data_IF_305802608789
#
_entry.id   IF_305802608789
#
_cell.length_a   1.000
_cell.length_b   1.000
_cell.length_c   1.000
_cell.angle_alpha   90.00
_cell.angle_beta   90.00
_cell.angle_gamma   90.00
#
_symmetry.space_group_name_H-M   'P 1'
#
loop_
_entity.id
_entity.type
_entity.pdbx_description
1 polymer ?
#
# COMPACT_ATOMS: atom_id res chain seq x y z
N UNK A 1 -7.98 -15.72 1.88
CA UNK A 1 -6.85 -15.29 0.93
C UNK A 1 -6.89 -13.76 1.42
N UNK A 2 -6.27 -13.04 1.95
CA UNK A 2 -6.15 -11.23 2.14
C UNK A 2 -5.96 -10.59 1.38
N UNK A 3 -6.89 -10.05 0.68
CA UNK A 3 -6.93 -8.96 -0.23
C UNK A 3 -6.41 -7.45 0.02
N UNK A 4 -5.58 -7.39 1.95
CA UNK A 4 -5.43 -6.43 2.03
C UNK A 4 -3.93 -6.01 1.80
N UNK A 5 -3.25 -5.30 1.60
CA UNK A 5 -1.70 -5.14 1.73
C UNK A 5 -0.81 -3.87 2.65
N UNK A 6 -0.12 -4.32 2.98
CA UNK A 6 0.99 -3.61 4.11
C UNK A 6 1.85 -2.70 2.62
N UNK A 7 2.05 -1.10 2.79
CA UNK A 7 2.93 -0.57 2.13
C UNK A 7 4.34 -0.12 2.96
N UNK A 8 5.14 0.02 3.23
CA UNK A 8 6.21 0.62 4.05
C UNK A 8 6.74 1.33 2.91
N UNK A 9 7.86 1.92 3.40
CA UNK A 9 8.93 2.67 3.18
C UNK A 9 8.43 3.54 2.31
N UNK A 10 7.33 4.28 1.81
CA UNK A 10 6.80 5.46 1.04
C UNK A 10 7.44 6.81 1.62
N UNK A 11 7.34 7.41 -0.06
CA UNK A 11 8.13 9.45 0.96
C UNK A 11 6.86 9.74 1.73
N UNK A 12 7.90 11.00 2.03
CA UNK A 12 6.88 12.39 2.65
C UNK A 12 5.91 12.70 2.18
N UNK A 13 6.02 12.59 0.92
CA UNK A 13 5.46 13.00 -0.28
C UNK A 13 4.02 12.43 -1.07
N UNK A 14 4.03 10.93 -0.52
CA UNK A 14 3.03 9.74 -1.06
C UNK A 14 2.07 10.50 -0.22
N UNK A 15 0.64 10.22 -1.04
CA UNK A 15 -0.31 10.24 -0.55
C UNK A 15 -1.21 9.33 -0.60
N UNK A 16 -2.50 9.13 0.18
CA UNK A 16 -3.67 8.08 -0.42
C UNK A 16 -4.24 7.66 -2.09
N UNK A 17 -4.19 9.06 -2.68
CA UNK A 17 -4.47 8.99 -4.10
C UNK A 17 -3.21 8.40 -4.62
N UNK A 18 -1.93 9.07 -4.73
CA UNK A 18 -1.02 8.68 -5.36
C UNK A 18 -0.50 6.76 -4.90
N UNK A 19 -0.68 6.65 -3.91
CA UNK A 19 -0.85 5.02 -3.53
C UNK A 19 -2.03 4.62 -4.17
N UNK A 20 -3.08 4.89 -4.31
CA UNK A 20 -4.29 4.14 -5.16
C UNK A 20 -3.95 3.77 -6.27
N UNK A 21 -3.46 5.39 -7.47
CA UNK A 21 -2.70 4.91 -8.45
C UNK A 21 -2.00 4.33 -8.62
N UNK A 22 -1.14 4.11 -7.89
CA UNK A 22 0.29 3.12 -8.51
C UNK A 22 -0.44 1.87 -8.20
N UNK A 23 -0.88 1.47 -7.18
CA UNK A 23 -1.83 0.35 -6.98
C UNK A 23 -2.68 -0.08 -8.08
N UNK A 24 -3.28 0.84 -8.72
CA UNK A 24 -4.48 0.93 -9.60
C UNK A 24 -3.82 -0.04 -10.79
N UNK A 25 -2.62 -0.18 -11.51
CA UNK A 25 -2.15 -0.16 -12.21
C UNK A 25 -2.14 -2.22 -12.08
N UNK A 26 -1.95 -2.80 -10.82
CA UNK A 26 -1.92 -4.20 -10.80
C UNK A 26 -3.51 -4.92 -10.84
N UNK A 27 -4.22 -3.91 -10.60
CA UNK A 27 -5.57 -4.76 -10.03
C UNK A 27 -6.82 -3.59 -9.69
N UNK A 28 -7.80 -3.54 -9.54
CA UNK A 28 -8.57 -2.44 -8.58
C UNK A 28 -8.59 -2.34 -7.08
N UNK A 29 -8.31 -1.16 -7.19
CA UNK A 29 -7.75 -0.62 -5.59
C UNK A 29 -9.28 -0.50 -4.89
N UNK A 30 -9.85 -1.18 -3.67
CA UNK A 30 -11.26 -0.90 -3.26
C UNK A 30 -10.59 0.26 -2.11
N UNK A 31 -9.54 0.28 -1.49
CA UNK A 31 -9.21 1.15 -0.65
C UNK A 31 -7.68 1.66 -0.70
N UNK A 32 -7.73 2.67 -0.28
CA UNK A 32 -5.88 3.14 0.31
C UNK A 32 -5.48 4.07 1.18
N UNK A 33 -4.88 3.68 2.49
CA UNK A 33 -4.85 4.54 3.62
C UNK A 33 -3.61 4.55 3.81
N UNK A 34 -2.68 6.23 3.60
CA UNK A 34 -1.24 6.47 3.90
C UNK A 34 -1.34 6.69 5.46
N UNK A 35 -0.79 6.25 6.29
CA UNK A 35 -1.12 6.39 7.70
C UNK A 35 0.31 8.01 7.57
N UNK A 36 -0.48 9.17 7.66
CA UNK A 36 0.62 10.26 8.04
C UNK A 36 0.72 11.01 9.81
N UNK A 37 1.51 11.48 10.25
CA UNK A 37 1.72 12.15 11.33
C UNK A 37 0.87 13.15 11.53
N UNK A 38 -0.21 13.39 12.39
CA UNK A 38 -1.11 14.29 12.47
C UNK A 38 -0.79 15.54 13.39
N UNK A 39 0.24 15.68 13.11
CA UNK A 39 1.22 16.74 14.17
C UNK A 39 1.91 17.41 13.18
N UNK A 40 2.64 16.69 12.30
CA UNK A 40 3.79 17.26 11.43
C UNK A 40 3.27 17.21 10.04
N UNK A 41 2.40 17.10 9.61
CA UNK A 41 1.50 16.37 8.38
C UNK A 41 1.85 15.34 7.78
N UNK A 42 3.76 14.82 8.22
CA UNK A 42 4.73 13.86 7.84
C UNK A 42 4.31 12.44 7.60
N UNK A 43 4.03 11.95 6.50
CA UNK A 43 3.76 10.43 6.03
C UNK A 43 4.71 9.53 6.83
N UNK A 44 4.47 8.68 7.92
CA UNK A 44 4.68 7.75 8.31
C UNK A 44 5.89 6.51 7.98
N UNK A 45 6.02 7.04 6.26
CA UNK A 45 6.67 6.49 5.57
C UNK A 45 5.74 5.06 5.00
N UNK A 46 4.29 4.77 5.66
CA UNK A 46 3.61 3.15 5.39
C UNK A 46 2.07 3.54 5.14
N UNK A 47 1.48 2.40 4.56
CA UNK A 47 0.04 2.49 4.39
C UNK A 47 -0.21 1.06 4.40
N UNK A 48 -1.40 1.26 3.79
CA UNK A 48 -2.46 -0.50 3.58
C UNK A 48 -3.04 0.23 2.10
N UNK A 49 -3.45 -0.57 1.20
CA UNK A 49 -4.17 -0.79 0.30
C UNK A 49 -5.10 -2.22 0.75
N UNK A 50 -6.47 -1.67 -0.06
CA UNK A 50 -7.05 -3.28 0.01
C UNK A 50 -7.59 -3.38 -1.63
N UNK A 51 -7.50 -4.74 -2.07
CA UNK A 51 -7.52 -5.26 -3.48
C UNK A 51 -9.29 -5.57 -3.68
N UNK A 52 -9.94 -5.32 -4.52
CA UNK A 52 -11.03 -6.24 -4.78
C UNK A 52 -10.85 -7.58 -4.98
N UNK A 53 -9.66 -8.47 -5.91
CA UNK A 53 -9.62 -9.64 -5.43
C UNK A 53 -7.89 -9.92 -4.72
N UNK A 54 -8.25 -10.85 -4.15
CA UNK A 54 -6.39 -11.54 -3.75
C UNK A 54 -5.28 -11.70 -4.93
N UNK A 55 -6.13 -12.09 -6.03
CA UNK A 55 -4.81 -12.35 -7.13
C UNK A 55 -4.29 -10.99 -7.57
N UNK A 56 -4.70 -10.18 -7.22
CA UNK A 56 -4.51 -8.33 -7.73
C UNK A 56 -3.95 -8.34 -6.57
N UNK A 57 -3.96 -8.27 -5.53
CA UNK A 57 -3.27 -8.17 -4.19
C UNK A 57 -1.62 -8.89 -4.50
N UNK A 58 -2.10 -10.57 -5.19
CA UNK A 58 -0.49 -10.89 -5.00
C UNK A 58 0.52 -10.47 -5.78
N UNK A 59 -0.35 -10.34 -6.96
CA UNK A 59 0.31 -9.69 -8.25
C UNK A 59 1.25 -8.66 -7.93
N UNK A 60 0.16 -7.59 -7.01
CA UNK A 60 0.89 -6.22 -6.95
C UNK A 60 2.28 -6.43 -5.86
N UNK A 61 2.07 -7.42 -4.93
CA UNK A 61 3.15 -7.75 -3.70
C UNK A 61 4.52 -8.11 -4.76
N UNK A 62 4.30 -9.16 -5.75
CA UNK A 62 5.00 -9.17 -6.54
C UNK A 62 5.58 -8.32 -7.17
N UNK A 63 5.09 -7.45 -8.06
CA UNK A 63 5.44 -6.68 -8.95
C UNK A 63 6.17 -5.33 -8.32
N UNK A 64 5.49 -5.00 -7.13
CA UNK A 64 5.98 -3.37 -6.27
C UNK A 64 6.69 -3.70 -4.92
N UNK A 65 6.72 -4.77 -4.22
CA UNK A 65 7.68 -5.56 -3.41
C UNK A 65 8.83 -5.01 -3.81
N UNK A 66 10.13 -4.01 -2.86
CA UNK A 66 11.38 -3.57 -3.03
C UNK A 66 11.38 -2.78 -4.36
N UNK A 67 10.14 -2.29 -4.83
CA UNK A 67 10.65 -1.08 -6.20
C UNK A 67 10.87 0.02 -5.27
N UNK A 68 11.14 1.34 -5.97
CA UNK A 68 11.49 2.59 -6.06
C UNK A 68 10.05 3.52 -6.37
N UNK A 69 9.23 4.33 -5.13
CA UNK A 69 8.56 5.11 -5.48
C UNK A 69 9.22 6.28 -4.96
N UNK A 70 9.19 7.53 -5.67
CA UNK A 70 9.62 8.81 -5.27
C UNK A 70 11.02 8.93 -4.56
N UNK A 71 11.65 7.97 -5.10
CA UNK A 71 13.39 7.74 -4.94
C UNK A 71 13.30 7.30 -3.10
N UNK A 72 12.23 6.12 -2.82
CA UNK A 72 12.55 5.65 -1.53
C UNK A 72 11.90 4.34 -1.84
N UNK A 73 12.99 3.18 -1.49
CA UNK A 73 12.35 1.88 -1.71
C UNK A 73 11.09 1.47 -0.77
N UNK A 74 9.97 0.77 -1.26
CA UNK A 74 8.90 0.54 -0.73
C UNK A 74 8.96 -0.99 -0.62
N UNK A 75 8.00 -1.05 0.61
CA UNK A 75 7.72 -2.66 0.97
C UNK A 75 6.38 -3.15 0.93
N UNK A 76 5.78 -4.01 -0.26
CA UNK A 76 4.91 -4.69 0.06
C UNK A 76 4.84 -5.69 0.51
N UNK A 77 4.06 -5.90 1.38
CA UNK A 77 3.60 -7.49 1.76
C UNK A 77 1.81 -8.05 1.81
N UNK A 78 1.96 -8.96 1.53
CA UNK A 78 0.01 -9.14 2.10
C UNK A 78 0.09 -9.25 3.76
N UNK A 79 -1.10 -7.87 4.28
CA UNK A 79 -1.54 -7.40 5.44
C UNK A 79 -2.66 -8.77 5.84
N UNK A 80 -1.45 -9.25 6.86
CA UNK A 80 -2.36 -9.79 8.00
C UNK A 80 -3.37 -9.27 8.65
N UNK A 81 -4.73 -9.11 8.21
CA UNK A 81 -5.67 -8.58 9.15
C UNK A 81 -6.10 -9.89 9.31
N UNK A 82 -5.90 -10.06 10.94
CA UNK A 82 -6.34 -11.17 11.48
C UNK A 82 -8.10 -10.50 11.73
N UNK A 83 -8.36 -11.11 11.01
CA UNK A 83 -10.46 -11.19 11.41
C UNK A 83 -10.58 -12.05 12.64
N UNK A 84 -10.71 -11.34 13.36
CA UNK A 84 -11.41 -11.43 14.56
C UNK A 84 -12.29 -12.28 14.37
N UNK A 85 -12.98 -13.41 14.93
CA UNK A 85 -13.75 -14.56 14.84
C UNK A 85 -15.50 -13.92 14.64
#
# INVERSE_FOLDING_TARGET
>A
MSTKLFVGGLAWATDNASLGDAFSQYGNVTDAIVLKDRETGRSRGFGFVTFSSAEEANAAVDGLNDQEIDGRRVRVQIATERRGF
#
